data_IF_510504024072
#
_entry.id   IF_510504024072
#
_cell.length_a   1.000
_cell.length_b   1.000
_cell.length_c   1.000
_cell.angle_alpha   90.00
_cell.angle_beta   90.00
_cell.angle_gamma   90.00
#
_symmetry.space_group_name_H-M   'P 1'
#
loop_
_entity.id
_entity.type
_entity.pdbx_description
1 polymer ?
#
# COMPACT_ATOMS: atom_id res chain seq x y z
N UNK A 1 18.54 0.36 -15.40
CA UNK A 1 18.46 1.36 -15.02
C UNK A 1 18.35 2.42 -16.09
N UNK A 2 17.49 3.26 -16.11
CA UNK A 2 17.46 4.52 -17.44
C UNK A 2 17.84 5.86 -16.43
N UNK A 3 18.07 6.53 -17.25
CA UNK A 3 18.62 8.19 -17.01
C UNK A 3 17.35 8.58 -16.04
N UNK A 4 16.42 8.87 -16.46
CA UNK A 4 15.77 8.98 -15.20
C UNK A 4 15.10 8.88 -13.96
N UNK A 5 15.34 7.03 -14.02
CA UNK A 5 15.30 6.41 -12.93
C UNK A 5 16.44 6.54 -12.18
N UNK A 6 17.75 7.11 -12.64
CA UNK A 6 18.60 7.28 -11.57
C UNK A 6 18.74 8.90 -10.93
N UNK A 7 17.98 9.84 -11.92
CA UNK A 7 17.58 11.33 -11.75
C UNK A 7 16.68 11.39 -10.45
N UNK A 8 15.76 10.69 -10.99
CA UNK A 8 14.91 10.59 -9.62
C UNK A 8 14.92 9.29 -8.38
N UNK A 9 16.17 8.97 -8.32
CA UNK A 9 16.85 8.04 -7.32
C UNK A 9 17.79 9.34 -6.67
N UNK A 10 18.50 10.30 -7.01
CA UNK A 10 19.47 11.24 -6.61
C UNK A 10 17.96 11.87 -6.46
N UNK A 11 17.23 12.79 -6.43
CA UNK A 11 16.37 13.76 -5.89
C UNK A 11 15.86 13.08 -4.34
N UNK A 12 15.50 12.07 -4.79
CA UNK A 12 14.62 11.47 -2.99
C UNK A 12 15.66 11.02 -2.26
N UNK A 13 17.09 10.58 -2.63
CA UNK A 13 18.03 10.49 -1.82
C UNK A 13 18.12 11.53 -0.84
N UNK A 14 18.29 13.08 -1.69
CA UNK A 14 18.18 14.28 -1.51
C UNK A 14 16.91 15.14 -0.72
N UNK A 15 15.91 14.64 -0.80
CA UNK A 15 14.44 15.50 -0.44
C UNK A 15 14.21 14.22 0.40
N UNK A 16 13.52 13.49 -0.25
CA UNK A 16 12.67 12.48 0.15
C UNK A 16 13.30 11.64 1.63
N UNK A 17 14.15 10.54 1.62
CA UNK A 17 14.95 10.16 2.98
C UNK A 17 15.49 11.35 3.78
N UNK A 18 15.70 12.63 3.81
CA UNK A 18 15.84 13.49 4.96
C UNK A 18 14.54 13.69 5.45
N UNK A 19 13.64 14.18 4.46
CA UNK A 19 12.83 14.22 5.54
C UNK A 19 11.64 12.93 6.03
N UNK A 20 12.09 11.97 6.06
CA UNK A 20 11.97 10.74 6.15
C UNK A 20 12.64 10.42 8.25
N UNK A 21 13.98 11.20 7.92
CA UNK A 21 15.11 11.07 8.58
C UNK A 21 14.84 12.13 10.18
N UNK A 22 13.82 13.15 9.52
CA UNK A 22 13.22 14.53 10.30
C UNK A 22 12.07 13.80 11.11
N UNK A 23 11.22 12.83 10.44
CA UNK A 23 9.99 12.35 11.07
C UNK A 23 10.68 11.85 12.44
N UNK A 24 11.55 11.03 12.41
CA UNK A 24 11.77 10.60 14.12
C UNK A 24 12.69 11.03 14.64
N UNK A 25 13.50 11.84 14.63
CA UNK A 25 13.92 13.12 15.23
C UNK A 25 13.14 14.00 16.02
N UNK A 26 12.05 14.46 15.23
CA UNK A 26 11.07 15.21 15.80
C UNK A 26 9.44 14.86 15.41
N UNK A 27 9.03 13.77 15.91
CA UNK A 27 7.96 13.43 15.51
C UNK A 27 6.70 14.46 15.77
N UNK A 28 6.56 15.34 16.88
CA UNK A 28 5.40 15.73 17.19
C UNK A 28 5.22 16.86 16.27
N UNK A 29 6.56 17.62 15.53
CA UNK A 29 6.73 18.65 14.50
C UNK A 29 6.25 18.15 13.09
N UNK A 30 6.67 16.61 13.18
CA UNK A 30 6.36 15.93 11.63
C UNK A 30 5.12 15.67 11.73
N UNK A 31 4.25 15.21 13.19
CA UNK A 31 2.37 14.79 12.96
C UNK A 31 1.97 16.48 12.30
N UNK A 32 2.29 17.26 13.32
CA UNK A 32 1.90 19.03 13.29
C UNK A 32 1.76 19.02 11.60
N UNK A 33 2.89 19.01 10.91
CA UNK A 33 3.41 19.37 9.50
C UNK A 33 2.00 18.36 8.64
N UNK A 34 1.77 17.16 9.18
CA UNK A 34 1.01 15.49 8.47
C UNK A 34 -0.23 16.57 8.26
N UNK A 35 -0.35 16.94 9.36
CA UNK A 35 -2.01 17.27 9.91
C UNK A 35 -2.38 18.92 8.52
N UNK A 36 -1.58 19.29 8.27
CA UNK A 36 -1.66 20.66 8.04
C UNK A 36 -1.40 20.20 6.77
N UNK A 37 -0.96 19.12 6.30
CA UNK A 37 -1.17 19.23 4.98
C UNK A 37 -2.56 18.08 4.70
N UNK A 38 -2.76 17.39 5.47
CA UNK A 38 -4.21 16.13 5.56
C UNK A 38 -5.35 17.31 5.67
N UNK A 39 -5.45 18.26 5.84
CA UNK A 39 -6.41 19.60 5.66
C UNK A 39 -6.34 20.39 4.44
N UNK A 40 -5.75 19.94 3.40
CA UNK A 40 -4.97 20.71 2.02
C UNK A 40 -6.36 20.20 1.38
N UNK A 41 -7.10 20.85 0.28
CA UNK A 41 -7.81 20.50 -0.26
C UNK A 41 -7.17 19.83 -1.36
N UNK A 42 -7.16 18.86 -2.40
CA UNK A 42 -7.01 18.21 -3.33
C UNK A 42 -7.57 19.43 -4.68
N UNK A 43 -7.13 19.96 -5.78
CA UNK A 43 -7.24 20.66 -6.55
C UNK A 43 -8.82 19.54 -7.54
N UNK A 44 -9.72 19.33 -7.12
CA UNK A 44 -10.85 18.32 -7.97
C UNK A 44 -11.08 18.70 -8.86
N UNK A 45 -11.29 19.99 -9.34
CA UNK A 45 -10.97 20.51 -10.68
C UNK A 45 -10.11 20.66 -11.77
N UNK A 46 -9.31 20.60 -11.28
CA UNK A 46 -8.33 20.25 -12.52
C UNK A 46 -8.02 18.58 -12.36
N UNK A 47 -8.53 17.93 -11.28
CA UNK A 47 -7.91 16.17 -11.51
C UNK A 47 -9.43 15.41 -12.48
N UNK A 48 -10.52 16.42 -12.23
CA UNK A 48 -11.52 16.06 -13.39
C UNK A 48 -11.26 16.36 -14.72
N UNK A 49 -10.70 17.12 -14.93
CA UNK A 49 -10.33 17.77 -16.49
C UNK A 49 -9.34 16.48 -16.58
N UNK A 50 -8.63 15.65 -16.04
CA UNK A 50 -7.55 14.84 -16.62
C UNK A 50 -8.01 13.68 -15.50
N UNK A 51 -8.61 13.30 -15.04
CA UNK A 51 -9.07 11.62 -14.62
C UNK A 51 -10.74 11.26 -14.57
N UNK A 52 -10.79 10.56 -15.22
CA UNK A 52 -13.06 10.05 -14.73
C UNK A 52 -13.18 9.14 -13.88
N UNK A 53 -13.35 10.00 -12.68
CA UNK A 53 -14.06 9.55 -11.10
C UNK A 53 -15.18 10.35 -10.94
N UNK A 54 -15.92 9.71 -9.97
CA UNK A 54 -16.84 9.57 -8.91
C UNK A 54 -16.31 10.23 -7.37
N UNK A 55 -17.23 10.91 -7.22
CA UNK A 55 -17.19 11.42 -5.18
C UNK A 55 -18.06 10.70 -4.94
N UNK A 56 -17.77 9.85 -3.96
CA UNK A 56 -18.37 8.42 -3.27
C UNK A 56 -18.12 8.49 -1.79
N UNK A 57 -19.52 8.40 -0.92
CA UNK A 57 -19.15 8.18 0.14
C UNK A 57 -19.79 7.15 1.50
N UNK A 58 -19.21 6.41 1.86
CA UNK A 58 -20.47 5.11 2.92
C UNK A 58 -19.86 5.70 4.32
N UNK A 59 -20.48 5.57 5.25
CA UNK A 59 -19.95 5.92 6.35
C UNK A 59 -19.29 6.55 6.88
N UNK A 60 -19.31 8.09 6.49
CA UNK A 60 -18.27 9.11 6.13
C UNK A 60 -17.08 8.90 5.44
N UNK A 61 -16.72 7.77 4.98
CA UNK A 61 -15.77 7.33 3.95
C UNK A 61 -15.36 7.56 2.91
N UNK A 62 -14.57 8.87 2.61
CA UNK A 62 -14.68 9.30 1.03
C UNK A 62 -13.87 7.92 0.24
N UNK A 63 -14.25 7.74 -0.77
CA UNK A 63 -13.65 6.96 -2.02
C UNK A 63 -13.96 7.61 -3.39
N UNK A 64 -13.03 7.36 -4.39
CA UNK A 64 -12.99 7.48 -5.50
C UNK A 64 -13.47 6.97 -6.57
N UNK A 65 -14.59 6.66 -7.35
CA UNK A 65 -14.74 5.53 -7.85
C UNK A 65 -14.28 5.52 -9.31
N UNK A 66 -13.55 5.05 -10.17
CA UNK A 66 -12.33 5.26 -11.39
C UNK A 66 -13.06 4.62 -12.27
N UNK A 67 -13.53 5.04 -13.46
CA UNK A 67 -13.93 3.86 -14.25
C UNK A 67 -12.84 3.65 -15.22
N UNK A 68 -12.79 2.09 -15.91
CA UNK A 68 -12.40 2.56 -17.36
C UNK A 68 -12.87 2.74 -18.47
N UNK A 69 -12.34 3.21 -19.36
CA UNK A 69 -12.75 4.30 -20.62
C UNK A 69 -13.76 3.34 -21.28
N UNK A 70 -14.84 3.46 -21.76
CA UNK A 70 -15.88 2.99 -22.60
C UNK A 70 -16.67 1.43 -22.30
N UNK A 71 -16.36 0.84 -21.20
CA UNK A 71 -16.47 -0.40 -20.83
C UNK A 71 -17.70 -0.83 -19.17
N UNK A 72 -18.51 -1.48 -19.23
CA UNK A 72 -18.86 -2.04 -17.85
C UNK A 72 -18.03 -3.14 -17.88
N UNK A 73 -17.46 -3.43 -16.79
CA UNK A 73 -16.82 -4.17 -16.30
C UNK A 73 -16.95 -4.67 -14.60
N UNK A 74 -16.97 -6.33 -14.54
CA UNK A 74 -17.56 -7.09 -13.14
C UNK A 74 -16.16 -6.87 -12.29
N UNK A 75 -15.18 -6.53 -12.83
CA UNK A 75 -14.15 -6.48 -11.79
C UNK A 75 -13.55 -5.33 -10.83
N UNK A 76 -13.14 -5.57 -9.89
CA UNK A 76 -12.94 -4.33 -9.02
C UNK A 76 -11.61 -4.31 -8.11
N UNK A 77 -10.74 -3.24 -8.28
CA UNK A 77 -9.73 -2.85 -7.50
C UNK A 77 -10.28 -1.82 -6.27
N UNK A 78 -10.27 -1.89 -4.67
CA UNK A 78 -9.77 -1.25 -3.98
C UNK A 78 -8.31 -0.97 -3.95
N UNK A 79 -8.45 0.39 -4.00
CA UNK A 79 -6.85 0.92 -3.96
C UNK A 79 -6.39 1.76 -3.00
N UNK A 80 -5.80 1.53 -1.89
CA UNK A 80 -5.27 1.57 -1.13
C UNK A 80 -3.68 2.66 -0.88
N UNK A 81 -4.23 3.98 -0.77
CA UNK A 81 -2.52 4.52 -1.28
C UNK A 81 -1.53 4.73 0.19
N UNK A 82 -0.54 4.88 -0.37
CA UNK A 82 0.44 5.14 0.76
C UNK A 82 1.16 5.91 1.88
N UNK A 83 1.98 5.60 2.42
CA UNK A 83 2.07 7.47 2.98
C UNK A 83 2.60 6.89 4.65
N UNK A 84 2.89 6.05 5.08
CA UNK A 84 2.84 5.60 6.79
C UNK A 84 1.56 5.95 7.54
N UNK A 85 0.66 5.74 6.70
CA UNK A 85 -0.74 6.38 7.56
C UNK A 85 -0.38 7.84 8.38
N UNK A 86 0.01 8.15 7.48
CA UNK A 86 0.22 9.71 8.06
C UNK A 86 0.46 10.87 6.86
N UNK A 87 1.05 10.33 5.60
CA UNK A 87 0.71 11.16 4.40
C UNK A 87 -0.82 11.10 3.87
N UNK A 88 -1.35 11.56 3.47
CA UNK A 88 -2.09 12.59 2.47
C UNK A 88 -2.21 11.46 0.98
N UNK A 89 -2.89 10.92 0.29
CA UNK A 89 -2.72 10.79 -1.40
C UNK A 89 -2.82 11.86 -1.72
N UNK A 90 -2.51 11.60 -3.36
CA UNK A 90 -2.08 13.18 -3.82
C UNK A 90 -2.75 12.49 -4.91
N UNK A 91 -2.21 13.80 -6.23
CA UNK A 91 -2.97 13.68 -7.99
C UNK A 91 -2.13 12.45 -8.72
N UNK A 92 -1.09 11.54 -7.99
CA UNK A 92 -0.12 10.46 -8.50
C UNK A 92 -1.26 9.34 -7.99
N UNK A 93 -1.95 9.70 -6.79
CA UNK A 93 -2.44 8.19 -6.95
C UNK A 93 -4.02 8.27 -8.07
N UNK A 94 -4.52 9.21 -8.79
CA UNK A 94 -5.51 9.29 -9.72
C UNK A 94 -5.28 8.95 -10.33
N UNK A 95 -4.04 9.27 -10.67
CA UNK A 95 -3.13 8.75 -12.25
C UNK A 95 -2.62 7.56 -12.43
N UNK A 96 -2.58 6.63 -11.00
CA UNK A 96 -2.05 5.28 -10.82
C UNK A 96 -3.36 4.45 -10.99
N UNK A 97 -4.50 4.92 -10.15
CA UNK A 97 -6.27 4.45 -10.22
C UNK A 97 -6.45 4.55 -11.78
N UNK A 98 -6.68 6.01 -12.54
CA UNK A 98 -6.71 5.62 -13.94
C UNK A 98 -5.96 4.85 -14.68
N UNK A 99 -4.54 4.55 -14.74
CA UNK A 99 -3.77 3.27 -15.61
C UNK A 99 -4.35 1.81 -15.32
N UNK A 100 -4.42 2.21 -13.69
CA UNK A 100 -4.74 0.39 -13.42
C UNK A 100 -6.75 0.54 -14.28
N UNK A 101 -6.99 1.30 -14.01
CA UNK A 101 -8.58 0.89 -14.55
C UNK A 101 -8.52 0.86 -16.14
N UNK A 102 -7.62 1.52 -16.64
CA UNK A 102 -7.89 1.54 -18.50
C UNK A 102 -6.80 0.15 -18.75
N UNK A 103 -6.00 0.04 -18.13
CA UNK A 103 -4.93 -1.04 -18.79
C UNK A 103 -5.08 -2.49 -18.09
N UNK A 104 -6.39 -2.54 -16.96
CA UNK A 104 -6.49 -3.87 -16.78
C UNK A 104 -8.22 -3.99 -16.63
N UNK A 105 -8.61 -3.01 -17.10
CA UNK A 105 -10.63 -3.03 -17.58
C UNK A 105 -11.13 -3.47 -16.18
N UNK A 106 -10.73 -3.05 -15.26
CA UNK A 106 -11.87 -2.87 -13.52
C UNK A 106 -12.07 -1.12 -13.15
N UNK A 107 -13.00 -1.61 -12.53
CA UNK A 107 -13.45 0.10 -11.95
C UNK A 107 -12.12 -0.41 -10.88
N UNK A 108 -11.57 0.67 -10.24
CA UNK A 108 -11.02 1.44 -9.38
C UNK A 108 -11.78 1.97 -8.40
N UNK A 109 -12.01 1.40 -6.88
CA UNK A 109 -12.29 2.66 -6.01
C UNK A 109 -11.00 2.97 -4.96
N UNK A 110 -10.44 4.47 -5.38
CA UNK A 110 -9.34 4.60 -4.42
C UNK A 110 -9.78 5.10 -3.08
N UNK A 111 -9.62 4.50 -1.96
CA UNK A 111 -9.96 4.63 -0.68
C UNK A 111 -8.93 5.89 0.13
N UNK A 112 -10.28 6.82 0.27
CA UNK A 112 -9.69 7.95 1.03
C UNK A 112 -9.68 7.88 2.65
N UNK A 113 -9.02 6.79 2.88
CA UNK A 113 -8.89 6.23 4.07
C UNK A 113 -8.77 7.38 5.08
N UNK A 114 -8.90 7.75 6.48
CA UNK A 114 -8.35 8.75 7.43
C UNK A 114 -7.09 8.56 8.04
N UNK A 115 -6.36 9.32 8.33
CA UNK A 115 -4.75 9.32 8.61
C UNK A 115 -4.37 9.64 10.05
N UNK A 116 -3.54 9.47 11.05
CA UNK A 116 -2.30 9.42 11.71
C UNK A 116 -2.08 10.84 11.64
N UNK A 117 -1.95 11.59 13.14
CA UNK A 117 -2.80 10.68 14.27
C UNK A 117 -4.08 11.32 14.45
N UNK A 118 -4.17 11.82 13.70
CA UNK A 118 -5.86 12.53 14.36
C UNK A 118 -7.04 11.39 14.70
N UNK A 119 -6.72 10.27 13.28
CA UNK A 119 -7.76 8.51 13.21
C UNK A 119 -6.71 7.84 14.47
N UNK A 120 -7.68 7.01 14.49
CA UNK A 120 -7.21 5.66 15.50
C UNK A 120 -7.20 4.42 13.96
N UNK A 121 -6.47 3.60 14.44
CA UNK A 121 -5.94 2.15 13.97
C UNK A 121 -7.63 1.38 13.49
N UNK A 122 -8.37 1.95 14.23
CA UNK A 122 -9.91 1.13 14.36
C UNK A 122 -10.06 2.02 13.06
N UNK A 123 -10.68 3.64 13.33
CA UNK A 123 -11.37 4.32 12.06
C UNK A 123 -10.44 3.67 10.66
N UNK A 124 -9.07 3.44 10.67
CA UNK A 124 -8.26 3.22 9.33
C UNK A 124 -8.67 1.83 8.51
N UNK A 125 -9.06 0.99 9.63
CA UNK A 125 -9.77 -0.39 9.26
C UNK A 125 -11.25 -0.42 9.09
N UNK A 126 -12.10 0.30 9.57
CA UNK A 126 -13.38 0.65 9.63
C UNK A 126 -13.51 1.68 8.07
N UNK A 127 -13.12 2.36 7.53
CA UNK A 127 -12.61 3.18 6.65
C UNK A 127 -12.87 2.14 5.11
N UNK A 128 -11.59 1.17 5.36
CA UNK A 128 -11.47 0.04 4.17
C UNK A 128 -12.93 -0.97 4.18
N UNK A 129 -13.14 -1.10 5.59
CA UNK A 129 -14.58 -2.38 5.37
C UNK A 129 -15.72 -1.46 5.09
N UNK A 130 -15.54 -0.55 5.74
CA UNK A 130 -16.76 0.62 4.61
C UNK A 130 -17.05 0.50 3.18
N UNK A 131 -15.83 0.80 2.70
CA UNK A 131 -16.15 1.01 1.01
C UNK A 131 -15.97 -0.91 0.64
N UNK A 132 -15.33 -1.98 1.37
CA UNK A 132 -15.13 -3.07 0.85
C UNK A 132 -16.78 -3.40 0.85
N UNK A 133 -17.78 -3.17 1.84
CA UNK A 133 -19.10 -4.01 1.96
C UNK A 133 -19.41 -3.50 0.96
N UNK A 134 -19.54 -1.98 1.06
CA UNK A 134 -20.45 -1.42 -0.12
C UNK A 134 -19.94 -2.35 -1.51
N UNK A 135 -19.30 -2.22 -1.81
CA UNK A 135 -18.06 -3.36 -2.66
C UNK A 135 -18.53 -4.56 -3.02
N UNK A 136 -19.12 -5.47 -1.90
CA UNK A 136 -19.69 -6.53 -1.75
C UNK A 136 -21.31 -6.55 -2.14
N UNK A 137 -22.03 -5.15 -2.44
CA UNK A 137 -23.28 -5.23 -2.98
C UNK A 137 -23.28 -4.88 -4.24
N UNK A 138 -22.31 -5.24 -5.15
CA UNK A 138 -22.45 -4.75 -6.57
C UNK A 138 -21.49 -5.76 -7.22
N UNK A 139 -20.52 -6.13 -6.40
CA UNK A 139 -19.35 -7.13 -6.60
C UNK A 139 -19.29 -8.25 -6.41
N UNK A 140 -19.13 -9.71 -6.93
CA UNK A 140 -18.62 -10.93 -6.04
C UNK A 140 -17.38 -10.92 -5.14
N UNK A 141 -17.32 -11.07 -4.22
CA UNK A 141 -15.95 -10.86 -3.74
C UNK A 141 -14.61 -11.58 -4.42
N UNK A 142 -14.99 -12.92 -5.23
CA UNK A 142 -13.86 -13.11 -6.49
C UNK A 142 -14.02 -12.48 -7.29
N UNK A 143 -14.23 -11.44 -7.75
CA UNK A 143 -14.22 -10.68 -8.39
C UNK A 143 -13.50 -8.74 -7.84
N UNK A 144 -13.37 -8.83 -6.95
CA UNK A 144 -13.05 -7.49 -5.37
C UNK A 144 -11.22 -7.96 -5.77
N UNK A 145 -10.19 -6.91 -6.10
CA UNK A 145 -9.15 -6.94 -5.62
C UNK A 145 -8.49 -6.17 -4.88
N UNK A 146 -7.29 -5.98 -3.63
CA UNK A 146 -6.86 -5.38 -2.89
C UNK A 146 -5.88 -4.61 -3.34
N UNK A 147 -5.27 -3.55 -4.20
CA UNK A 147 -4.08 -3.12 -4.56
C UNK A 147 -3.55 -1.98 -3.30
N UNK A 148 -2.19 -2.20 -3.02
CA UNK A 148 -1.78 -1.17 -1.89
C UNK A 148 -0.38 -0.72 -2.55
N UNK A 149 0.15 0.07 -1.70
CA UNK A 149 1.70 1.05 -1.82
C UNK A 149 1.81 0.74 -0.53
N UNK A 150 2.89 0.70 -0.13
CA UNK A 150 3.53 0.82 1.37
C UNK A 150 2.52 0.58 2.34
N UNK A 151 2.44 1.52 3.42
CA UNK A 151 1.62 1.60 4.71
C UNK A 151 0.14 1.21 3.90
N UNK A 152 -0.42 1.72 2.60
CA UNK A 152 -1.78 0.68 1.76
C UNK A 152 -1.67 -0.77 1.65
N UNK A 153 -0.35 -0.81 1.37
CA UNK A 153 -0.28 -2.44 1.12
C UNK A 153 -0.79 -3.11 2.23
N UNK A 154 0.03 -2.79 3.26
CA UNK A 154 -0.34 -3.61 4.30
C UNK A 154 -1.32 -3.21 5.19
N UNK A 155 -2.30 -1.92 5.12
CA UNK A 155 -3.51 -2.16 5.22
C UNK A 155 -4.53 -2.67 4.45
N UNK A 156 -4.28 -3.57 2.99
CA UNK A 156 -4.70 -4.11 2.82
C UNK A 156 -4.77 -5.90 3.24
N UNK A 157 -3.75 -5.99 3.53
CA UNK A 157 -3.85 -7.17 4.47
C UNK A 157 -4.17 -6.95 5.96
N UNK A 158 -4.08 -6.19 6.55
CA UNK A 158 -4.83 -5.77 8.07
C UNK A 158 -6.51 -5.47 8.25
N UNK A 159 -7.12 -5.31 6.89
CA UNK A 159 -8.43 -5.05 7.27
C UNK A 159 -8.78 -6.47 6.96
N UNK A 160 -8.19 -7.66 6.04
CA UNK A 160 -8.34 -9.07 5.84
C UNK A 160 -8.33 -10.25 6.87
N UNK A 161 -7.41 -9.08 7.57
CA UNK A 161 -6.62 -10.29 8.89
C UNK A 161 -8.03 -9.49 10.65
N UNK A 162 -8.11 -8.33 10.21
CA UNK A 162 -9.87 -8.09 10.86
C UNK A 162 -10.73 -8.55 10.98
N UNK A 163 -11.27 -9.00 9.57
CA UNK A 163 -11.89 -9.55 9.17
C UNK A 163 -12.22 -11.35 10.24
N UNK A 164 -11.52 -11.63 9.64
CA UNK A 164 -10.91 -13.09 10.55
C UNK A 164 -10.72 -13.09 12.10
N UNK A 165 -9.73 -11.79 12.59
CA UNK A 165 -9.75 -12.00 14.01
C UNK A 165 -11.05 -11.11 15.05
N UNK A 166 -11.81 -10.96 13.82
CA UNK A 166 -13.26 -10.55 14.70
C UNK A 166 -14.85 -11.20 14.07
N UNK A 167 -14.16 -12.48 13.45
CA UNK A 167 -15.55 -13.48 12.56
C UNK A 167 -16.75 -12.46 12.31
N UNK A 168 -16.28 -11.71 11.26
CA UNK A 168 -17.29 -11.05 10.70
C UNK A 168 -17.93 -11.25 9.52
N UNK A 169 -18.03 -12.52 9.16
CA UNK A 169 -18.50 -13.12 7.99
C UNK A 169 -19.11 -12.74 7.21
N UNK A 170 -17.50 -11.66 6.62
CA UNK A 170 -17.41 -10.95 5.04
C UNK A 170 -16.35 -11.93 4.20
N UNK A 171 -16.81 -12.55 3.32
CA UNK A 171 -16.31 -13.05 2.29
C UNK A 171 -14.93 -12.55 1.91
N UNK A 172 -13.57 -13.07 1.72
CA UNK A 172 -12.45 -12.85 1.16
C UNK A 172 -12.41 -11.90 -0.13
N UNK A 173 -11.47 -10.73 -0.52
CA UNK A 173 -11.18 -10.74 -1.70
C UNK A 173 -10.41 -11.56 -2.76
N UNK A 174 -10.42 -11.63 -3.77
CA UNK A 174 -9.79 -12.80 -4.69
C UNK A 174 -8.25 -13.19 -4.42
N UNK A 175 -7.44 -11.76 -3.85
CA UNK A 175 -6.43 -11.77 -3.88
C UNK A 175 -5.75 -10.55 -3.34
N UNK A 176 -4.80 -10.15 -2.43
CA UNK A 176 -3.73 -9.06 -2.20
C UNK A 176 -2.83 -8.56 -3.14
N UNK A 177 -2.47 -7.65 -3.81
CA UNK A 177 -1.56 -6.93 -5.01
C UNK A 177 -0.89 -6.15 -3.34
N UNK A 178 0.47 -6.54 -3.06
CA UNK A 178 1.12 -5.05 -2.46
C UNK A 178 2.26 -5.12 -2.76
N UNK A 179 2.65 -3.92 -3.02
CA UNK A 179 3.91 -3.47 -3.02
C UNK A 179 4.65 -2.62 -2.50
N UNK A 180 5.62 -3.08 -1.64
CA UNK A 180 6.51 -2.50 -0.90
C UNK A 180 5.78 -2.74 0.79
N UNK A 181 4.92 -3.38 1.22
CA UNK A 181 4.52 -3.64 2.29
C UNK A 181 5.20 -3.54 3.31
N UNK A 182 4.93 -3.70 4.80
CA UNK A 182 5.13 -3.31 6.21
C UNK A 182 4.60 -4.74 6.90
N UNK A 183 5.22 -5.86 7.28
CA UNK A 183 4.72 -7.22 8.05
C UNK A 183 5.26 -7.05 9.42
N UNK A 184 6.02 -6.51 10.42
CA UNK A 184 6.84 -6.39 11.69
C UNK A 184 7.31 -4.97 11.67
N UNK A 185 6.53 -4.40 13.09
CA UNK A 185 7.21 -3.51 13.92
C UNK A 185 7.36 -3.72 15.12
N UNK A 186 8.62 -3.66 15.95
CA UNK A 186 10.03 -3.12 15.20
C UNK A 186 10.78 -4.39 14.63
N UNK A 187 11.02 -4.08 13.82
CA UNK A 187 11.97 -5.05 13.16
C UNK A 187 12.41 -5.73 13.94
N UNK A 188 13.05 -7.47 13.68
CA UNK A 188 14.01 -8.09 14.77
C UNK A 188 15.79 -7.64 14.35
N UNK A 189 16.45 -8.48 15.42
CA UNK A 189 17.90 -7.71 15.28
C UNK A 189 17.86 -8.11 13.98
N UNK A 190 18.20 -9.12 13.25
CA UNK A 190 18.47 -9.56 11.89
C UNK A 190 18.15 -8.57 10.86
N UNK A 191 16.47 -8.72 10.96
CA UNK A 191 16.41 -7.66 9.84
C UNK A 191 16.95 -6.44 10.01
N UNK A 192 17.07 -5.79 11.45
CA UNK A 192 17.18 -4.62 11.24
C UNK A 192 18.76 -4.59 11.35
N UNK A 193 19.28 -5.52 11.06
CA UNK A 193 21.39 -5.44 10.78
C UNK A 193 21.28 -5.50 9.29
N UNK A 194 20.07 -6.27 8.57
CA UNK A 194 19.94 -6.56 6.90
C UNK A 194 19.26 -5.29 6.39
N UNK A 195 18.36 -4.47 7.02
CA UNK A 195 17.82 -2.83 6.57
C UNK A 195 19.22 -1.87 6.66
N UNK A 196 19.92 -2.02 7.92
CA UNK A 196 21.30 -1.12 7.39
C UNK A 196 22.50 -1.18 6.86
N UNK A 197 22.24 -2.54 6.20
CA UNK A 197 23.58 -2.99 4.97
C UNK A 197 22.63 -2.50 3.93
N UNK A 198 21.19 -2.40 3.80
CA UNK A 198 20.75 -1.73 2.65
C UNK A 198 20.47 -0.73 2.63
N UNK A 199 20.67 0.36 3.85
CA UNK A 199 20.21 1.79 3.80
C UNK A 199 20.99 2.50 2.85
N UNK A 200 22.36 2.31 2.65
CA UNK A 200 23.29 3.00 1.53
C UNK A 200 22.42 2.81 -0.02
N UNK A 201 21.68 2.38 -0.01
CA UNK A 201 20.90 1.96 -0.87
C UNK A 201 19.78 2.30 -1.50
N UNK A 202 18.62 2.60 -0.44
CA UNK A 202 17.85 3.29 -0.09
C UNK A 202 17.59 4.72 -0.09
N UNK A 203 16.82 5.12 -1.36
CA UNK A 203 16.91 6.32 -1.75
C UNK A 203 15.40 7.42 -0.66
N UNK A 204 14.70 6.53 -0.09
CA UNK A 204 12.91 6.46 0.04
C UNK A 204 13.39 6.38 2.08
N UNK A 205 13.30 5.54 1.97
CA UNK A 205 13.03 4.54 3.38
C UNK A 205 14.50 4.44 4.09
N UNK A 206 14.78 5.35 5.15
CA UNK A 206 16.16 5.30 5.74
C UNK A 206 16.24 4.27 6.80
N UNK A 207 16.57 3.35 6.87
CA UNK A 207 16.89 1.88 8.43
C UNK A 207 16.76 2.42 9.84
N UNK A 208 17.36 3.52 9.94
CA UNK A 208 16.68 3.94 11.10
C UNK A 208 15.37 4.86 11.56
N UNK A 209 14.57 5.04 10.60
CA UNK A 209 13.27 5.36 10.30
C UNK A 209 12.31 3.76 11.14
N UNK A 210 13.10 2.59 10.50
CA UNK A 210 12.12 1.31 10.79
C UNK A 210 12.55 1.09 12.22
N UNK A 211 13.92 1.86 12.68
CA UNK A 211 14.64 0.99 14.19
C UNK A 211 13.79 2.14 15.22
N UNK A 212 13.03 3.39 14.85
CA UNK A 212 12.47 4.60 16.11
C UNK A 212 10.98 3.85 15.68
N UNK A 213 10.80 3.27 14.82
CA UNK A 213 8.78 3.57 14.17
C UNK A 213 8.31 2.89 15.20
N UNK A 214 9.11 1.98 16.14
CA UNK A 214 8.07 1.70 17.46
C UNK A 214 7.87 3.16 18.37
N UNK A 215 8.25 4.09 18.54
CA UNK A 215 8.17 5.23 19.29
C UNK A 215 7.42 6.56 18.71
N UNK A 216 7.24 5.88 17.32
CA UNK A 216 6.47 6.58 16.57
C UNK A 216 4.41 5.81 16.74
N UNK A 217 4.86 4.69 16.78
CA UNK A 217 4.03 3.25 16.67
C UNK A 217 3.17 3.87 18.16
N UNK A 218 3.69 4.20 19.46
CA UNK A 218 3.28 4.86 21.04
C UNK A 218 2.47 5.91 20.62
N UNK A 219 2.49 6.89 19.89
CA UNK A 219 1.56 8.36 19.32
C UNK A 219 0.81 8.06 18.72
N UNK A 220 0.30 6.78 18.51
CA UNK A 220 -0.83 6.62 17.68
C UNK A 220 -1.93 5.51 18.42
N UNK A 221 -3.23 5.42 18.30
CA UNK A 221 -4.50 4.70 18.91
C UNK A 221 -4.23 3.60 17.92
N UNK A 222 -4.04 2.42 19.11
CA UNK A 222 -4.19 1.19 17.90
C UNK A 222 -4.96 -0.25 18.42
N UNK A 223 -5.80 0.76 19.64
CA UNK A 223 -6.86 -0.14 20.01
C UNK A 223 -7.56 -0.96 19.40
N UNK A 224 -7.86 -2.40 19.92
CA UNK A 224 -8.38 -3.31 19.21
C UNK A 224 -7.86 -3.44 17.62
N UNK A 225 -6.59 -2.99 17.10
CA UNK A 225 -6.03 -3.43 15.96
C UNK A 225 -4.32 -3.31 15.73
N UNK A 226 -4.16 -3.88 17.04
CA UNK A 226 -2.82 -4.30 17.47
C UNK A 226 -1.49 -4.92 16.67
N UNK A 227 -2.59 -5.94 15.90
CA UNK A 227 -2.02 -6.93 14.86
C UNK A 227 -1.32 -5.29 13.29
N UNK A 228 -2.03 -4.32 13.50
CA UNK A 228 -2.01 -3.26 12.42
C UNK A 228 -0.02 -3.13 12.30
N UNK A 229 0.37 -3.76 13.70
CA UNK A 229 1.36 -3.33 14.13
C UNK A 229 2.66 -3.94 13.32
N UNK A 230 2.48 -5.38 14.00
CA UNK A 230 3.35 -6.54 13.34
C UNK A 230 2.32 -7.56 12.91
N UNK A 231 1.55 -7.74 12.07
CA UNK A 231 0.94 -8.65 11.29
C UNK A 231 1.47 -9.99 11.41
N UNK A 232 2.57 -10.28 11.06
CA UNK A 232 3.27 -11.22 11.18
C UNK A 232 2.87 -12.23 12.22
N UNK A 233 2.90 -11.73 13.74
CA UNK A 233 2.62 -12.14 14.78
C UNK A 233 0.98 -13.21 14.77
N UNK A 234 0.34 -12.73 14.02
CA UNK A 234 -1.21 -13.24 14.26
C UNK A 234 -1.15 -14.36 12.89
N UNK A 235 -2.40 -15.02 13.24
CA UNK A 235 -2.44 -16.23 11.98
C UNK A 235 -3.45 -15.51 10.62
N UNK A 236 -1.85 -15.91 9.37
CA UNK A 236 -2.72 -16.16 8.82
C UNK A 236 -3.40 -16.71 7.82
N UNK A 237 -3.93 -17.85 8.84
CA UNK A 237 -4.97 -18.49 7.91
C UNK A 237 -6.06 -18.03 7.31
N UNK A 238 -6.87 -18.55 6.49
CA UNK A 238 -7.85 -18.06 5.71
C UNK A 238 -7.76 -16.45 4.46
N UNK A 239 -6.47 -15.95 4.89
CA UNK A 239 -5.86 -15.12 3.93
C UNK A 239 -5.89 -15.34 2.41
N UNK A 240 -6.52 -14.13 1.70
CA UNK A 240 -6.43 -14.35 0.29
C UNK A 240 -4.51 -14.40 0.04
N UNK A 241 -4.70 -14.63 -1.16
CA UNK A 241 -3.49 -14.99 -2.05
C UNK A 241 -2.91 -13.74 -2.07
N UNK A 242 -1.62 -13.85 -1.68
CA UNK A 242 -0.81 -12.58 -1.62
C UNK A 242 0.46 -12.22 -2.67
N UNK A 243 -0.11 -11.18 -3.65
CA UNK A 243 1.15 -10.82 -4.79
C UNK A 243 1.78 -9.71 -4.29
N UNK A 244 3.09 -10.09 -3.72
CA UNK A 244 4.12 -9.10 -3.06
C UNK A 244 5.58 -8.33 -4.25
N UNK A 245 5.35 -7.45 -3.94
CA UNK A 245 6.02 -7.03 -5.12
C UNK A 245 7.38 -6.13 -4.02
N UNK A 246 8.72 -5.96 -4.02
CA UNK A 246 9.96 -5.01 -3.46
C UNK A 246 10.85 -4.80 -4.51
N UNK A 247 11.43 -3.82 -4.16
CA UNK A 247 12.59 -3.10 -5.43
C UNK A 247 13.82 -4.25 -4.10
N UNK A 248 14.75 -4.41 -5.00
CA UNK A 248 15.95 -4.83 -3.88
C UNK A 248 16.81 -3.62 -3.43
N UNK A 249 16.68 -2.29 -3.65
CA UNK A 249 17.41 -1.54 -2.71
C UNK A 249 16.64 -1.06 -2.46
N UNK A 250 15.61 -1.40 -1.60
CA UNK A 250 14.56 -0.68 -0.33
C UNK A 250 14.87 -1.68 0.87
N UNK A 251 14.77 -1.08 2.30
CA UNK A 251 14.84 -1.38 3.31
C UNK A 251 14.31 -2.99 3.82
N UNK A 252 13.22 -2.47 3.57
CA UNK A 252 11.83 -3.15 3.97
C UNK A 252 11.75 -4.55 3.48
N UNK A 253 12.12 -5.14 2.08
CA UNK A 253 12.83 -6.30 1.61
C UNK A 253 13.09 -7.14 2.59
N UNK A 254 13.76 -6.62 3.83
CA UNK A 254 14.63 -7.50 4.96
C UNK A 254 13.21 -8.11 5.42
N UNK A 255 12.00 -7.96 5.58
CA UNK A 255 11.29 -8.51 6.13
C UNK A 255 10.82 -9.88 5.41
N UNK A 256 11.21 -9.52 3.97
CA UNK A 256 10.44 -10.77 3.26
C UNK A 256 11.04 -12.22 3.93
N UNK A 257 11.56 -12.69 3.82
CA UNK A 257 12.14 -14.31 4.44
C UNK A 257 11.19 -14.64 5.62
N UNK A 258 11.20 -13.88 6.58
CA UNK A 258 10.41 -14.16 7.44
C UNK A 258 8.59 -14.45 7.12
N UNK A 259 7.95 -13.33 6.33
CA UNK A 259 6.64 -13.73 5.62
C UNK A 259 6.67 -14.58 4.92
N UNK A 260 7.52 -14.89 3.83
CA UNK A 260 7.62 -16.27 3.32
C UNK A 260 7.19 -17.76 4.13
N UNK A 261 8.35 -17.37 4.96
CA UNK A 261 8.03 -18.45 6.38
C UNK A 261 6.44 -18.67 6.90
N UNK A 262 6.22 -17.49 6.94
CA UNK A 262 5.03 -17.37 8.06
C UNK A 262 3.43 -17.71 7.26
N UNK A 263 3.58 -17.30 6.06
CA UNK A 263 2.65 -17.82 4.54
C UNK A 263 2.52 -19.75 4.19
N UNK A 264 3.99 -19.96 4.37
CA UNK A 264 4.46 -21.74 3.94
C UNK A 264 3.54 -21.70 5.54
N UNK A 265 4.15 -21.58 6.77
CA UNK A 265 3.27 -22.09 7.75
C UNK A 265 1.74 -22.12 8.09
N UNK A 266 1.32 -20.93 7.64
CA UNK A 266 -0.16 -20.97 7.42
C UNK A 266 -0.85 -21.41 6.55
N UNK A 267 -0.26 -21.29 5.49
CA UNK A 267 -0.96 -22.64 4.12
C UNK A 267 -1.67 -20.94 2.89
N UNK A 268 -0.92 -19.82 3.06
CA UNK A 268 -1.28 -18.87 2.31
C UNK A 268 -0.27 -18.69 1.27
N UNK A 269 -0.83 -18.83 0.11
CA UNK A 269 0.02 -18.67 -1.40
C UNK A 269 0.83 -17.00 -1.39
N UNK A 270 2.07 -17.12 -1.26
CA UNK A 270 2.79 -15.62 -1.35
C UNK A 270 3.61 -16.17 -2.62
N UNK A 271 3.58 -14.93 -3.62
CA UNK A 271 3.66 -14.95 -5.11
C UNK A 271 4.69 -13.55 -4.64
N UNK A 272 6.06 -13.90 -5.15
CA UNK A 272 6.88 -12.45 -5.03
C UNK A 272 7.44 -11.76 -6.68
N UNK A 273 7.40 -10.89 -6.48
CA UNK A 273 8.42 -9.94 -7.40
C UNK A 273 9.33 -9.02 -7.28
N UNK A 274 10.84 -9.20 -7.16
CA UNK A 274 11.62 -8.53 -6.90
C UNK A 274 12.56 -7.71 -8.22
N UNK A 275 11.85 -6.82 -8.54
CA UNK A 275 12.73 -5.27 -8.74
C UNK A 275 14.07 -5.65 -8.71
N UNK A 276 15.06 -5.76 -9.70
CA UNK A 276 16.97 -5.49 -9.47
C UNK A 276 16.92 -4.19 -9.31
N UNK A 277 17.63 -3.61 -8.89
CA UNK A 277 17.90 -2.28 -8.23
C UNK A 277 16.79 -1.69 -8.05
N UNK A 278 15.71 -1.82 -7.90
CA UNK A 278 14.44 -1.08 -7.64
C UNK A 278 14.07 -0.53 -6.41
N UNK A 279 13.87 0.66 -6.11
CA UNK A 279 13.25 1.65 -5.10
C UNK A 279 11.80 1.41 -4.46
N UNK A 280 11.67 2.05 -3.29
CA UNK A 280 10.31 1.42 -2.70
C UNK A 280 9.13 2.19 -3.38
N UNK A 281 8.54 0.96 -3.43
CA UNK A 281 7.15 1.83 -4.38
C UNK A 281 7.44 2.33 -5.44
N UNK A 282 8.13 1.88 -6.38
CA UNK A 282 8.51 2.25 -7.85
C UNK A 282 7.61 2.38 -8.74
N UNK A 283 6.80 1.91 -8.65
CA UNK A 283 5.05 1.48 -9.62
C UNK A 283 4.76 2.51 -9.45
N UNK A 284 4.28 3.67 -8.16
CA UNK A 284 4.35 4.62 -8.34
C UNK A 284 4.39 6.22 -9.47
N UNK A 285 5.64 5.89 -9.64
CA UNK A 285 6.37 6.79 -10.66
C UNK A 285 6.11 6.15 -12.02
N UNK A 286 4.93 6.30 -12.29
CA UNK A 286 4.55 5.58 -14.30
C UNK A 286 5.40 6.58 -15.12
N UNK A 287 6.00 7.45 -14.71
CA UNK A 287 6.80 8.34 -15.81
C UNK A 287 8.07 7.52 -16.13
N UNK A 288 8.41 6.90 -15.19
CA UNK A 288 9.80 5.81 -15.21
C UNK A 288 9.10 4.80 -16.33
N UNK A 289 9.76 4.28 -17.16
CA UNK A 289 10.35 3.00 -17.83
C UNK A 289 9.75 1.43 -16.95
N UNK A 290 10.77 2.04 -15.75
CA UNK A 290 10.86 0.51 -14.96
C UNK A 290 9.40 0.31 -13.97
N UNK A 291 8.90 1.58 -13.77
CA UNK A 291 7.62 1.52 -13.27
C UNK A 291 6.25 1.32 -14.36
N UNK A 292 6.96 0.83 -15.74
CA UNK A 292 5.56 0.39 -16.87
C UNK A 292 5.71 -0.74 -16.89
N UNK A 293 7.35 -1.62 -16.49
CA UNK A 293 7.23 -2.47 -16.32
C UNK A 293 6.11 -3.47 -15.46
N UNK A 294 6.41 -2.88 -14.04
CA UNK A 294 5.80 -3.82 -12.73
C UNK A 294 4.69 -3.44 -12.77
N UNK A 295 4.33 -2.23 -13.40
CA UNK A 295 2.85 -1.77 -13.63
C UNK A 295 2.19 -3.12 -14.51
N UNK A 296 2.68 -3.23 -15.49
CA UNK A 296 2.39 -4.04 -16.64
C UNK A 296 1.51 -5.63 -16.09
N UNK A 297 3.05 -6.02 -15.14
CA UNK A 297 2.82 -7.23 -14.10
C UNK A 297 1.24 -7.21 -13.54
N UNK A 298 1.72 -6.17 -12.72
CA UNK A 298 -0.07 -6.02 -11.88
C UNK A 298 -1.44 -5.76 -12.21
N UNK A 299 -1.17 -5.02 -13.35
CA UNK A 299 -2.13 -5.42 -14.37
C UNK A 299 -2.51 -6.77 -14.94
N UNK A 300 -1.41 -7.69 -15.36
CA UNK A 300 -1.90 -8.88 -15.75
C UNK A 300 -2.24 -9.94 -14.51
N UNK A 301 -2.12 -9.71 -13.05
CA UNK A 301 -2.72 -10.17 -12.22
C UNK A 301 -3.80 -9.78 -11.82
N UNK A 302 -4.26 -8.56 -12.04
CA UNK A 302 -5.34 -8.18 -11.61
C UNK A 302 -6.57 -8.77 -12.90
N UNK A 303 -6.39 -8.84 -14.13
CA UNK A 303 -6.72 -9.67 -15.43
C UNK A 303 -7.08 -10.87 -15.28
N UNK A 304 -6.22 -11.58 -14.38
CA UNK A 304 -6.27 -13.11 -14.38
C UNK A 304 -5.25 -13.70 -15.55
N UNK A 305 -4.40 -12.93 -16.23
CA UNK A 305 -3.59 -13.61 -17.17
C UNK A 305 -2.67 -14.49 -16.32
N UNK A 306 -2.08 -15.69 -17.31
CA UNK A 306 -1.35 -16.91 -16.87
C UNK A 306 -0.18 -15.97 -15.79
N UNK A 307 -0.10 -16.59 -14.34
CA UNK A 307 0.99 -16.43 -13.18
C UNK A 307 2.04 -16.17 -13.52
N UNK A 308 2.71 -16.35 -15.11
CA UNK A 308 4.29 -16.59 -15.03
C UNK A 308 5.06 -15.42 -15.06
N UNK A 309 4.51 -14.39 -14.74
CA UNK A 309 5.15 -13.08 -14.52
C UNK A 309 5.58 -12.60 -13.32
N UNK A 310 4.92 -13.25 -12.18
CA UNK A 310 5.07 -12.51 -10.91
C UNK A 310 6.18 -14.13 -9.80
N UNK A 311 6.85 -15.56 -10.97
CA UNK A 311 7.82 -15.75 -9.84
C UNK A 311 9.25 -15.93 -10.68
N UNK A 312 9.35 -14.68 -10.67
CA UNK A 312 10.61 -13.99 -10.46
C UNK A 312 11.67 -13.47 -9.52
#
# INVERSE_FOLDING_TARGET
MSIRYKLTEFLFRHTVKPMMKKAIKNPDEYFAKQEKKQKSKLPLEKLHKSYDFEERYVNDTLYYAVKPKNKVTNRLVLYFFGGGYTIPGNSGDFEFAQDIANQSQAEVWLVWYPLFPKATGLQIIDAGLNVYSEALKVFNADDIIFFGLSSGASLAQNICLHILENDMNLPMPKRLIMHSPTFRIPPTKEQMKEMERLDKFDCIIPACYMKEQDQVMQRINLNNVEYMKSPIEYSWKGLPDMYIIYGSYEVLIAELPEAKEKAKMDGVVMKTYIGERMMHTWAAAGFLPEAKEVRSNIYAVIRGDKDDSFLL
#
